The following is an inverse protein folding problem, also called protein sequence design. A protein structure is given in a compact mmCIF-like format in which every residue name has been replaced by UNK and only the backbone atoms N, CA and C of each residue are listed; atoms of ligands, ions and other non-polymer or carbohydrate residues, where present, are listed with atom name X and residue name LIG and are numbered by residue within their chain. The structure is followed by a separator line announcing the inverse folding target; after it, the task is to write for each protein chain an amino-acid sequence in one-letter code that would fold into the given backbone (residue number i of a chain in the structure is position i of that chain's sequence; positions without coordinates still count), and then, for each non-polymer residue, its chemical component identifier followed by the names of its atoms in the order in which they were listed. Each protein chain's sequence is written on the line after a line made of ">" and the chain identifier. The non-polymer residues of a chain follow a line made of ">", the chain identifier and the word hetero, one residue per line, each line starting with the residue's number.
data_IF_600367639478
#
_entry.id   IF_600367639478
#
_cell.length_a   1.000
_cell.length_b   1.000
_cell.length_c   1.000
_cell.angle_alpha   90.00
_cell.angle_beta   90.00
_cell.angle_gamma   90.00
#
_symmetry.space_group_name_H-M   'P 1'
#
loop_
_entity.id
_entity.type
_entity.pdbx_description
1 polymer ?
#
# COMPACT_ATOMS: atom_id res chain seq x y z
N UNK A 1 28.21 -32.53 13.47
CA UNK A 1 26.72 -31.79 14.79
C UNK A 1 27.24 -30.27 14.63
N UNK A 2 26.98 -29.62 14.16
CA UNK A 2 27.43 -28.21 13.59
C UNK A 2 26.39 -27.30 14.65
N UNK A 3 26.77 -27.66 15.92
CA UNK A 3 25.88 -26.97 17.23
C UNK A 3 26.48 -25.38 17.23
N UNK A 4 26.12 -24.38 17.04
CA UNK A 4 26.62 -23.13 17.44
C UNK A 4 27.13 -21.86 16.64
N UNK A 5 26.85 -21.55 15.90
CA UNK A 5 27.12 -20.73 15.07
C UNK A 5 26.43 -19.33 15.41
N UNK A 6 27.17 -19.30 16.55
CA UNK A 6 26.42 -17.77 17.53
C UNK A 6 26.06 -16.84 16.23
N UNK A 7 24.68 -16.08 16.47
CA UNK A 7 24.40 -15.28 16.32
C UNK A 7 25.53 -14.02 15.73
N UNK A 8 25.07 -13.34 14.23
CA UNK A 8 26.34 -12.25 13.95
C UNK A 8 26.38 -11.28 14.77
N UNK A 9 27.31 -10.92 15.23
CA UNK A 9 28.08 -9.50 16.14
C UNK A 9 26.74 -8.34 16.18
N UNK A 10 26.53 -8.04 15.00
CA UNK A 10 25.67 -7.07 14.39
C UNK A 10 24.04 -7.49 15.29
N UNK A 11 23.36 -8.89 15.10
CA UNK A 11 22.28 -9.73 15.55
C UNK A 11 22.36 -9.17 17.52
N UNK A 12 24.09 -9.58 17.89
CA UNK A 12 24.06 -9.97 19.07
C UNK A 12 23.93 -8.16 19.78
N UNK A 13 24.54 -7.07 19.02
CA UNK A 13 24.68 -5.87 19.51
C UNK A 13 23.47 -5.05 19.41
N UNK A 14 22.53 -5.64 18.23
CA UNK A 14 20.87 -5.90 17.98
C UNK A 14 20.62 -5.84 19.70
N UNK A 15 20.26 -6.57 19.84
CA UNK A 15 19.98 -7.88 21.41
C UNK A 15 19.98 -6.98 22.51
N UNK A 16 21.48 -6.73 22.50
CA UNK A 16 22.04 -5.94 23.69
C UNK A 16 21.73 -4.32 24.02
N UNK A 17 21.83 -3.91 22.96
CA UNK A 17 21.37 -2.51 22.83
C UNK A 17 19.45 -2.41 22.65
N UNK A 18 18.47 -3.38 22.22
CA UNK A 18 17.36 -3.61 22.96
C UNK A 18 16.82 -3.68 24.45
N UNK A 19 18.20 -4.95 25.10
CA UNK A 19 18.12 -5.07 26.05
C UNK A 19 18.02 -3.81 27.23
N UNK A 20 18.93 -2.29 26.19
CA UNK A 20 19.07 -1.29 27.36
C UNK A 20 18.10 -0.57 27.32
N UNK A 21 17.04 -0.30 26.50
CA UNK A 21 15.94 0.61 26.76
C UNK A 21 16.37 2.09 27.06
N UNK A 22 17.72 2.63 26.01
CA UNK A 22 18.20 3.65 26.20
C UNK A 22 16.97 4.61 25.02
N UNK A 23 16.72 5.82 25.55
CA UNK A 23 15.84 6.46 24.88
C UNK A 23 16.48 7.29 23.62
N UNK A 24 17.79 7.43 23.99
CA UNK A 24 18.41 7.87 22.62
C UNK A 24 18.05 6.90 21.02
N UNK A 25 18.22 5.16 21.44
CA UNK A 25 18.03 4.60 20.66
C UNK A 25 16.73 4.62 19.86
N UNK A 26 15.88 4.26 20.80
CA UNK A 26 14.42 4.29 20.65
C UNK A 26 14.22 5.28 19.22
N UNK A 27 14.59 6.51 20.19
CA UNK A 27 14.42 8.11 19.09
C UNK A 27 15.25 7.76 17.43
N UNK A 28 16.41 6.80 17.65
CA UNK A 28 17.19 7.01 16.75
C UNK A 28 16.50 5.71 15.82
N UNK A 29 15.58 4.87 16.41
CA UNK A 29 15.28 3.95 15.47
C UNK A 29 13.91 4.04 14.88
N UNK A 30 12.98 5.15 15.65
CA UNK A 30 11.73 5.82 14.67
C UNK A 30 11.99 6.78 13.64
N UNK A 31 13.14 7.13 14.21
CA UNK A 31 13.72 8.39 12.93
C UNK A 31 13.88 7.38 11.94
N UNK A 32 14.53 6.23 11.67
CA UNK A 32 15.02 5.24 10.30
C UNK A 32 13.76 4.47 9.84
N UNK A 33 12.85 3.88 10.81
CA UNK A 33 11.53 3.60 10.59
C UNK A 33 10.59 4.94 9.70
N UNK A 34 10.38 5.66 9.76
CA UNK A 34 10.55 6.49 9.69
C UNK A 34 10.58 7.11 7.65
N UNK A 35 12.02 7.28 8.18
CA UNK A 35 12.93 7.39 6.63
C UNK A 35 12.87 5.84 5.81
N UNK A 36 12.59 4.80 6.51
CA UNK A 36 12.23 3.67 5.51
C UNK A 36 11.09 3.32 5.03
N UNK A 37 9.36 3.88 6.06
CA UNK A 37 8.25 4.12 5.87
C UNK A 37 8.34 4.65 4.51
N UNK A 38 8.92 6.01 4.46
CA UNK A 38 8.98 6.90 3.18
C UNK A 38 9.59 5.97 1.70
N UNK A 39 10.71 5.86 2.02
CA UNK A 39 10.84 5.27 0.86
C UNK A 39 10.18 3.63 0.69
N UNK A 40 9.31 3.10 1.55
CA UNK A 40 8.34 2.68 0.85
C UNK A 40 6.84 2.90 0.69
N UNK A 41 6.30 3.94 0.91
CA UNK A 41 5.82 4.74 0.45
C UNK A 41 5.80 5.26 -1.17
N UNK A 42 7.23 5.68 -1.38
CA UNK A 42 7.59 5.81 -2.55
C UNK A 42 7.27 4.99 -3.58
N UNK A 43 8.29 3.75 -3.00
CA UNK A 43 7.84 2.67 -4.03
C UNK A 43 6.67 1.90 -4.66
N UNK A 44 5.46 2.52 -3.43
CA UNK A 44 3.95 2.08 -3.45
C UNK A 44 3.29 3.00 -4.53
N UNK A 45 3.53 4.37 -4.39
CA UNK A 45 3.59 5.32 -5.66
C UNK A 45 4.09 5.01 -7.19
N UNK A 46 5.37 4.77 -7.02
CA UNK A 46 5.74 4.14 -8.33
C UNK A 46 5.08 3.16 -9.12
N UNK A 47 4.52 2.03 -8.48
CA UNK A 47 3.59 0.86 -8.91
C UNK A 47 2.06 1.17 -8.88
N UNK A 48 1.61 2.06 -8.51
CA UNK A 48 0.32 2.37 -8.46
C UNK A 48 -0.09 3.84 -9.44
N UNK A 49 1.23 5.25 -9.56
CA UNK A 49 0.97 5.99 -9.86
C UNK A 49 0.08 5.79 -11.12
N UNK A 50 1.18 4.63 -12.14
CA UNK A 50 0.04 4.54 -14.09
C UNK A 50 -0.72 4.18 -13.62
N UNK A 51 -1.11 3.16 -12.90
CA UNK A 51 -2.83 2.56 -12.46
C UNK A 51 -3.69 3.66 -12.32
N UNK A 52 -3.32 4.70 -11.37
CA UNK A 52 -4.12 5.92 -11.10
C UNK A 52 -4.63 6.39 -12.17
N UNK A 53 -3.59 6.42 -13.80
CA UNK A 53 -3.74 7.99 -14.26
C UNK A 53 -3.72 7.28 -15.96
N UNK A 54 -3.47 6.09 -15.97
CA UNK A 54 -3.33 5.35 -17.54
C UNK A 54 -5.02 5.83 -18.20
N UNK A 55 -6.16 5.70 -17.82
CA UNK A 55 -7.38 5.79 -18.38
C UNK A 55 -7.65 7.02 -18.96
N UNK A 56 -7.01 7.99 -18.11
CA UNK A 56 -7.08 9.54 -18.35
C UNK A 56 -6.52 9.98 -19.74
N UNK A 57 -5.10 9.64 -19.42
CA UNK A 57 -4.14 9.69 -20.68
C UNK A 57 -4.08 8.68 -21.85
N UNK A 58 -5.15 7.47 -22.28
CA UNK A 58 -4.81 6.35 -22.99
C UNK A 58 -6.16 7.09 -23.90
N UNK A 59 -7.32 7.64 -22.83
CA UNK A 59 -8.42 8.37 -23.39
C UNK A 59 -8.17 9.96 -24.04
N UNK A 60 -7.07 10.16 -23.84
CA UNK A 60 -6.66 11.77 -24.19
C UNK A 60 -7.46 12.92 -23.41
N UNK A 61 -8.22 12.31 -22.42
CA UNK A 61 -8.72 13.41 -21.25
C UNK A 61 -7.82 14.41 -20.74
N UNK A 62 -7.04 13.65 -20.41
CA UNK A 62 -5.66 14.65 -19.62
C UNK A 62 -4.52 14.29 -20.51
N UNK A 63 -3.72 15.31 -20.47
CA UNK A 63 -2.02 15.16 -20.94
C UNK A 63 -1.12 14.35 -19.83
N UNK A 64 -0.16 14.27 -19.78
CA UNK A 64 0.42 12.98 -18.78
C UNK A 64 0.34 14.31 -17.85
N UNK A 65 1.25 15.14 -18.34
CA UNK A 65 2.15 16.11 -17.08
C UNK A 65 0.54 16.83 -16.11
N UNK A 66 -0.57 17.20 -16.85
CA UNK A 66 -1.74 17.26 -15.85
C UNK A 66 -2.16 15.55 -15.18
N UNK A 67 -2.36 14.94 -15.56
CA UNK A 67 -2.59 13.87 -15.30
C UNK A 67 -2.04 13.49 -13.58
N UNK A 68 -0.55 13.02 -13.80
CA UNK A 68 0.24 13.20 -12.97
C UNK A 68 0.40 14.15 -11.86
N UNK A 69 0.01 15.26 -11.72
CA UNK A 69 -0.14 16.33 -11.22
C UNK A 69 -1.37 16.61 -10.01
N UNK A 70 -2.16 16.37 -11.07
CA UNK A 70 -3.62 16.36 -10.15
C UNK A 70 -3.86 14.86 -9.68
N UNK A 71 -2.85 13.61 -9.85
CA UNK A 71 -2.74 12.51 -9.41
C UNK A 71 -1.96 12.64 -7.58
N UNK A 72 -0.84 13.30 -8.12
CA UNK A 72 -0.32 13.73 -6.75
C UNK A 72 -0.86 14.74 -6.25
N UNK A 73 -1.59 15.67 -6.07
CA UNK A 73 -2.47 16.72 -5.12
C UNK A 73 -3.21 15.65 -4.75
N UNK A 74 -3.91 15.06 -5.40
CA UNK A 74 -5.44 14.01 -4.63
C UNK A 74 -4.78 13.17 -4.09
N UNK A 75 -3.72 12.29 -4.45
CA UNK A 75 -3.12 11.59 -3.42
C UNK A 75 -2.71 12.14 -2.19
N UNK A 76 -1.92 13.45 -2.28
CA UNK A 76 -1.43 13.61 -0.47
C UNK A 76 -2.43 14.24 0.07
N UNK A 77 -3.77 14.63 -0.87
CA UNK A 77 -5.12 14.98 0.04
C UNK A 77 -5.62 13.92 0.77
N UNK A 78 -5.99 12.79 -0.17
CA UNK A 78 -6.32 11.60 0.52
C UNK A 78 -5.53 11.02 1.61
N UNK A 79 -4.01 11.25 2.13
CA UNK A 79 -3.12 11.15 2.87
C UNK A 79 -3.89 11.74 4.30
N UNK A 80 -4.54 13.26 4.45
CA UNK A 80 -5.17 13.34 5.09
C UNK A 80 -6.02 12.70 5.74
N UNK A 81 -7.14 12.16 5.05
CA UNK A 81 -8.46 11.88 5.16
C UNK A 81 -8.47 10.11 5.35
N UNK A 82 -7.30 9.58 5.21
CA UNK A 82 -7.90 8.34 5.57
C UNK A 82 -6.64 7.71 6.57
N UNK A 83 -7.22 7.11 7.31
CA UNK A 83 -6.49 6.40 8.97
C UNK A 83 -6.79 4.89 9.13
N UNK A 84 -7.75 4.26 8.06
CA UNK A 84 -8.14 3.23 8.38
C UNK A 84 -7.32 2.03 7.96
N UNK A 85 -6.62 1.94 6.82
CA UNK A 85 -5.92 1.28 6.46
C UNK A 85 -4.67 1.00 7.36
N UNK A 86 -4.00 2.31 8.03
CA UNK A 86 -3.05 2.22 9.10
C UNK A 86 -3.72 1.45 10.29
N UNK A 87 -4.97 1.55 10.52
CA UNK A 87 -5.56 1.27 12.14
C UNK A 87 -5.17 -0.44 12.05
N UNK A 88 -6.12 -0.82 10.56
CA UNK A 88 -6.19 -2.66 10.10
C UNK A 88 -4.79 -2.98 10.30
N UNK A 89 -3.76 -2.66 9.52
CA UNK A 89 -2.36 -2.92 9.63
C UNK A 89 -1.85 -2.85 11.41
N UNK A 90 -1.77 -1.96 12.25
CA UNK A 90 -1.15 -1.41 13.16
C UNK A 90 -1.73 -2.29 14.24
N UNK A 91 -3.12 -2.92 14.30
CA UNK A 91 -4.01 -3.43 15.04
C UNK A 91 -4.70 -4.91 14.69
N UNK A 92 -4.99 -4.98 13.78
CA UNK A 92 -5.51 -5.95 13.04
C UNK A 92 -5.10 -7.39 12.21
N UNK A 93 -3.70 -7.12 12.53
CA UNK A 93 -2.99 -8.06 11.66
C UNK A 93 -1.60 -8.95 12.48
N UNK A 94 -1.22 -8.07 13.46
CA UNK A 94 0.07 -8.79 14.53
C UNK A 94 -0.08 -7.65 16.07
N UNK A 95 0.00 -8.69 17.02
CA UNK A 95 0.59 -8.16 18.23
C UNK A 95 1.60 -7.90 18.52
N UNK A 96 2.14 -6.41 18.21
CA UNK A 96 3.56 -6.22 18.09
C UNK A 96 3.84 -6.08 19.66
N UNK A 97 5.27 -6.16 19.71
CA UNK A 97 5.26 -5.58 21.62
C UNK A 97 5.67 -4.06 21.57
N UNK A 98 5.25 -3.46 22.73
CA UNK A 98 5.43 -2.18 23.01
C UNK A 98 6.72 -1.49 23.02
N UNK A 99 7.75 -2.32 22.97
CA UNK A 99 9.43 -2.19 23.30
C UNK A 99 9.85 -1.77 21.99
N UNK A 100 11.27 -1.81 22.00
CA UNK A 100 12.26 -2.04 21.09
C UNK A 100 12.48 -2.89 20.33
N UNK A 101 12.09 -4.12 20.36
CA UNK A 101 11.40 -5.46 19.50
C UNK A 101 10.28 -4.92 18.61
N UNK A 102 9.04 -4.52 18.93
CA UNK A 102 8.22 -3.81 18.27
C UNK A 102 8.87 -3.10 16.78
N UNK A 103 9.41 -1.99 17.40
CA UNK A 103 9.96 -0.79 16.17
C UNK A 103 11.11 -2.06 15.19
N UNK A 104 11.99 -2.85 15.80
CA UNK A 104 12.72 -3.61 14.76
C UNK A 104 11.93 -4.47 14.00
N UNK A 105 10.64 -5.32 14.19
CA UNK A 105 9.70 -6.12 13.93
C UNK A 105 8.60 -5.09 12.52
N UNK A 106 8.19 -3.93 12.70
CA UNK A 106 8.16 -2.87 11.91
C UNK A 106 9.14 -2.45 10.92
N UNK A 107 10.11 -2.17 11.37
CA UNK A 107 11.61 -1.94 10.52
C UNK A 107 11.61 -3.19 9.29
N UNK A 108 11.81 -5.00 10.36
CA UNK A 108 12.36 -5.95 9.65
C UNK A 108 11.26 -6.07 8.55
N UNK A 109 9.40 -6.08 8.52
CA UNK A 109 8.27 -5.88 8.03
C UNK A 109 8.80 -5.06 6.86
N UNK A 110 9.00 -3.59 6.71
CA UNK A 110 9.03 -2.66 6.10
C UNK A 110 10.32 -2.68 4.63
N UNK A 111 11.20 -3.48 5.21
CA UNK A 111 12.55 -3.95 4.40
C UNK A 111 12.25 -5.08 3.84
N UNK A 112 11.30 -6.45 4.00
CA UNK A 112 10.67 -7.35 3.10
C UNK A 112 9.48 -7.05 2.26
N UNK A 113 8.97 -5.28 2.81
CA UNK A 113 7.65 -5.17 1.66
C UNK A 113 8.37 -4.52 0.79
N UNK A 114 9.03 -3.44 0.94
CA UNK A 114 9.96 -2.68 -0.17
C UNK A 114 11.10 -3.68 -0.89
N UNK A 115 11.54 -4.79 -0.37
CA UNK A 115 12.36 -5.88 -1.11
C UNK A 115 11.44 -6.04 -2.00
N UNK A 116 10.37 -6.62 -1.10
CA UNK A 116 9.10 -7.26 -2.59
C UNK A 116 8.69 -6.26 -3.58
N UNK A 117 8.68 -5.24 -3.06
CA UNK A 117 8.04 -4.06 -4.19
C UNK A 117 9.71 -3.99 -5.39
N UNK A 118 10.48 -3.69 -5.15
CA UNK A 118 11.68 -3.68 -5.66
C UNK A 118 11.86 -5.07 -6.86
N UNK A 119 11.71 -5.77 -6.21
CA UNK A 119 11.99 -7.52 -6.72
C UNK A 119 10.83 -7.71 -8.05
N UNK A 120 9.29 -7.41 -7.12
CA UNK A 120 8.55 -7.70 -8.50
C UNK A 120 8.13 -6.36 -9.70
N UNK A 121 8.62 -5.42 -9.25
CA UNK A 121 9.00 -4.01 -9.97
C UNK A 121 9.79 -4.87 -11.19
N UNK A 122 11.30 -4.57 -11.15
CA UNK A 122 12.04 -5.26 -11.66
C UNK A 122 11.97 -6.25 -12.82
N UNK A 123 10.70 -7.28 -12.32
CA UNK A 123 10.50 -8.69 -12.72
C UNK A 123 9.06 -8.01 -13.57
N UNK A 124 8.64 -7.23 -13.34
CA UNK A 124 7.52 -6.32 -14.46
C UNK A 124 5.94 -7.13 -13.61
N UNK A 125 6.34 -7.35 -12.62
CA UNK A 125 5.05 -8.19 -12.50
C UNK A 125 4.05 -7.31 -11.11
N UNK A 126 2.48 -7.34 -11.55
CA UNK A 126 1.88 -6.70 -11.03
C UNK A 126 1.93 -6.95 -9.68
N UNK A 127 1.48 -6.04 -8.62
CA UNK A 127 2.10 -6.36 -6.95
C UNK A 127 0.87 -5.83 -6.29
N UNK A 128 0.93 -5.98 -5.40
CA UNK A 128 -0.12 -4.90 -4.33
C UNK A 128 1.28 -4.57 -3.14
N UNK A 129 1.58 -3.32 -2.76
CA UNK A 129 2.21 -2.66 -2.09
C UNK A 129 1.66 -3.46 -0.81
N UNK A 130 0.37 -3.00 -0.30
CA UNK A 130 -0.14 -2.99 1.07
C UNK A 130 -0.15 -4.94 1.40
N UNK A 131 -0.03 -5.92 0.47
CA UNK A 131 0.12 -6.76 0.78
C UNK A 131 1.37 -7.43 0.68
N UNK A 132 2.29 -6.79 -0.03
CA UNK A 132 3.71 -7.04 0.76
C UNK A 132 4.23 -6.26 1.92
N UNK A 133 3.58 -5.69 2.28
CA UNK A 133 3.48 -4.87 4.01
C UNK A 133 3.07 -6.21 4.58
N UNK A 134 1.88 -6.25 4.69
CA UNK A 134 1.48 -7.52 5.36
C UNK A 134 2.21 -8.62 5.23
N UNK A 135 2.54 -9.27 4.22
CA UNK A 135 3.31 -10.28 3.67
C UNK A 135 4.70 -9.94 4.69
N UNK A 136 5.44 -8.73 5.14
CA UNK A 136 6.50 -8.67 5.34
C UNK A 136 5.95 -8.65 7.18
N UNK A 137 4.61 -7.82 7.43
CA UNK A 137 4.43 -8.16 8.84
C UNK A 137 4.27 -9.52 9.61
N UNK A 138 3.48 -10.58 8.45
CA UNK A 138 3.36 -11.60 9.24
C UNK A 138 4.83 -12.38 9.33
N UNK A 139 5.64 -11.88 8.47
CA UNK A 139 7.29 -12.42 8.18
C UNK A 139 8.20 -12.42 9.41
N UNK A 140 7.99 -11.02 9.52
CA UNK A 140 8.53 -10.60 10.60
C UNK A 140 8.25 -10.97 12.33
N UNK A 141 6.68 -10.88 12.14
CA UNK A 141 5.91 -11.10 13.79
C UNK A 141 6.58 -12.77 13.60
N UNK A 142 6.74 -13.93 12.77
CA UNK A 142 6.83 -15.16 12.76
C UNK A 142 8.29 -15.55 13.19
N UNK A 143 9.10 -15.14 12.48
CA UNK A 143 10.54 -14.50 12.81
C UNK A 143 11.33 -14.73 14.15
N UNK A 144 10.00 -13.16 14.91
CA UNK A 144 10.09 -13.32 16.12
C UNK A 144 9.75 -13.53 17.07
N UNK A 145 8.83 -14.71 17.26
CA UNK A 145 8.27 -15.31 17.87
C UNK A 145 7.01 -14.13 18.35
N UNK A 146 6.53 -13.12 17.39
CA UNK A 146 4.96 -12.56 18.10
C UNK A 146 3.74 -13.41 17.78
N UNK A 147 2.93 -12.62 17.95
CA UNK A 147 1.90 -13.19 17.67
C UNK A 147 1.05 -12.00 16.13
N UNK A 148 0.07 -13.17 15.99
CA UNK A 148 -0.39 -13.23 14.32
C UNK A 148 -1.59 -13.57 14.57
N UNK A 149 -2.37 -12.86 14.28
CA UNK A 149 -4.21 -12.47 14.37
C UNK A 149 -4.06 -13.18 12.95
N UNK A 150 -4.40 -14.36 12.87
CA UNK A 150 -4.89 -15.26 11.92
C UNK A 150 -6.17 -15.11 11.29
N UNK A 151 -7.07 -14.80 11.97
CA UNK A 151 -8.43 -14.23 11.79
C UNK A 151 -9.00 -12.68 11.42
N UNK A 152 -7.81 -11.86 11.92
CA UNK A 152 -7.62 -10.70 10.93
C UNK A 152 -7.26 -10.83 9.71
N UNK A 153 -6.17 -11.61 9.68
CA UNK A 153 -5.86 -12.11 8.05
C UNK A 153 -6.88 -12.19 7.10
N UNK A 154 -7.63 -13.58 7.52
CA UNK A 154 -8.85 -13.77 6.56
C UNK A 154 -9.47 -12.58 6.70
N UNK A 155 -9.95 -12.33 7.54
CA UNK A 155 -11.44 -11.55 7.20
C UNK A 155 -10.74 -9.91 6.58
N UNK A 156 -9.88 -9.32 7.34
CA UNK A 156 -9.53 -7.88 6.70
C UNK A 156 -8.92 -7.92 5.12
N UNK A 157 -7.68 -9.15 4.94
CA UNK A 157 -7.20 -9.38 4.15
C UNK A 157 -7.62 -10.17 2.71
N UNK A 158 -7.53 -11.57 3.58
CA UNK A 158 -8.10 -12.67 2.32
C UNK A 158 -9.44 -12.32 1.74
N UNK A 159 -10.50 -12.18 2.32
CA UNK A 159 -11.83 -11.98 2.10
C UNK A 159 -12.09 -10.99 1.18
N UNK A 160 -11.65 -9.41 1.75
CA UNK A 160 -11.56 -8.37 0.42
C UNK A 160 -11.05 -8.57 -0.57
N UNK A 161 -9.86 -8.95 -0.47
CA UNK A 161 -8.93 -9.84 -1.69
C UNK A 161 -9.79 -10.35 -2.79
N UNK A 162 -10.37 -12.36 -2.08
CA UNK A 162 -11.10 -12.80 -2.89
C UNK A 162 -12.71 -11.95 -3.18
N UNK A 163 -13.17 -11.30 -2.70
CA UNK A 163 -14.01 -11.12 -3.02
C UNK A 163 -14.48 -9.33 -4.05
N UNK A 164 -13.58 -8.47 -3.48
CA UNK A 164 -13.23 -7.32 -4.43
C UNK A 164 -13.41 -7.53 -5.64
N UNK A 165 -12.50 -8.18 -6.41
CA UNK A 165 -12.51 -8.29 -8.33
C UNK A 165 -14.27 -8.92 -8.38
N UNK A 166 -14.82 -9.82 -7.60
CA UNK A 166 -15.97 -10.30 -8.46
C UNK A 166 -17.07 -8.91 -8.34
N UNK A 167 -17.21 -8.36 -6.81
CA UNK A 167 -17.63 -7.07 -7.11
C UNK A 167 -17.41 -5.96 -7.48
N UNK A 168 -16.22 -5.87 -8.11
CA UNK A 168 -15.16 -4.87 -8.80
C UNK A 168 -16.43 -5.38 -9.85
N UNK A 169 -15.82 -6.24 -10.72
CA UNK A 169 -16.55 -6.56 -12.24
C UNK A 169 -17.80 -6.37 -12.29
N UNK A 170 -18.78 -7.01 -11.23
CA UNK A 170 -20.06 -6.83 -11.52
C UNK A 170 -20.39 -5.21 -11.43
N UNK A 171 -20.23 -4.90 -10.21
CA UNK A 171 -20.80 -3.31 -9.90
C UNK A 171 -19.50 -2.56 -11.56
N UNK A 172 -19.00 -2.82 -11.96
CA UNK A 172 -18.33 -1.82 -13.32
C UNK A 172 -18.82 -2.51 -14.08
N UNK A 173 -19.51 -3.31 -14.51
CA UNK A 173 -20.71 -4.19 -15.98
C UNK A 173 -21.37 -3.18 -15.33
N UNK A 174 -22.13 -3.74 -14.10
CA UNK A 174 -24.11 -2.68 -13.98
C UNK A 174 -23.25 -1.09 -14.56
N UNK A 175 -22.65 -0.72 -14.17
CA UNK A 175 -22.43 0.91 -14.19
C UNK A 175 -22.13 1.18 -15.79
N UNK A 176 -21.31 0.14 -16.08
CA UNK A 176 -20.80 0.47 -17.73
C UNK A 176 -22.43 -0.02 -18.74
N UNK A 177 -23.00 -1.20 -18.80
CA UNK A 177 -24.14 -1.21 -18.92
C UNK A 177 -25.41 -0.05 -19.04
N UNK A 178 -25.59 0.54 -17.88
CA UNK A 178 -26.05 1.75 -17.68
C UNK A 178 -25.92 3.23 -18.22
N UNK A 179 -24.33 3.06 -18.08
CA UNK A 179 -24.28 3.95 -18.87
C UNK A 179 -24.44 4.04 -20.73
N UNK A 180 -23.70 3.11 -21.00
CA UNK A 180 -24.40 2.71 -22.38
C UNK A 180 -25.54 2.59 -22.88
N UNK A 181 -26.47 1.91 -22.20
CA UNK A 181 -27.93 2.51 -22.59
C UNK A 181 -28.60 3.59 -21.81
N UNK A 182 -28.36 4.84 -20.97
CA UNK A 182 -28.65 6.32 -20.67
C UNK A 182 -28.13 6.89 -21.64
N UNK A 183 -27.00 6.67 -22.31
CA UNK A 183 -26.11 7.64 -23.59
C UNK A 183 -26.43 7.41 -24.87
N UNK A 184 -27.00 5.89 -24.72
CA UNK A 184 -27.30 5.24 -26.57
C UNK A 184 -27.34 6.23 -27.77
N UNK A 185 -28.53 7.06 -27.25
CA UNK A 185 -29.05 7.74 -27.99
C UNK A 185 -28.57 9.55 -28.37
N UNK A 186 -27.23 9.62 -27.49
CA UNK A 186 -26.91 11.14 -27.51
C UNK A 186 -25.78 11.00 -28.40
N UNK A 187 -25.54 12.77 -28.96
CA UNK A 187 -25.47 12.88 -29.70
C UNK A 187 -23.07 12.60 -29.76
N UNK A 188 -22.31 12.08 -30.41
CA UNK A 188 -21.33 11.76 -30.10
C UNK A 188 -20.50 12.98 -29.25
N UNK A 189 -20.74 13.99 -30.32
CA UNK A 189 -19.66 15.48 -29.96
C UNK A 189 -19.93 16.24 -29.01
N UNK A 190 -21.06 16.23 -27.94
CA UNK A 190 -21.03 17.00 -26.49
C UNK A 190 -20.72 15.89 -25.87
N UNK A 191 -21.28 14.58 -26.09
CA UNK A 191 -21.14 13.56 -25.05
C UNK A 191 -19.35 13.37 -24.71
N UNK A 192 -18.52 13.46 -25.72
CA UNK A 192 -17.24 13.30 -25.32
C UNK A 192 -16.52 14.25 -24.88
N UNK A 193 -17.01 15.55 -25.07
CA UNK A 193 -16.52 16.44 -23.91
C UNK A 193 -17.32 16.47 -22.80
N UNK A 194 -18.26 16.21 -22.42
CA UNK A 194 -18.55 15.67 -21.01
C UNK A 194 -18.58 14.33 -20.30
N UNK A 195 -18.02 13.48 -20.89
CA UNK A 195 -17.28 12.14 -20.56
C UNK A 195 -15.75 12.29 -20.54
N UNK A 196 -15.20 13.72 -20.96
CA UNK A 196 -13.47 13.99 -20.73
C UNK A 196 -13.46 14.49 -19.27
N UNK A 197 -14.42 15.10 -19.32
CA UNK A 197 -14.86 15.75 -17.84
C UNK A 197 -14.57 14.92 -17.09
N UNK A 198 -16.31 13.89 -16.74
CA UNK A 198 -16.16 12.93 -15.68
C UNK A 198 -14.84 12.20 -15.52
N UNK A 199 -14.07 11.96 -16.70
CA UNK A 199 -12.89 11.22 -16.83
C UNK A 199 -12.03 11.93 -15.82
N UNK A 200 -11.84 12.87 -16.03
CA UNK A 200 -10.67 13.84 -15.12
C UNK A 200 -11.35 13.69 -13.42
N UNK A 201 -12.60 13.79 -13.40
CA UNK A 201 -12.89 13.55 -11.91
C UNK A 201 -13.31 12.09 -11.77
N UNK A 202 -13.27 11.17 -12.06
CA UNK A 202 -12.73 9.79 -11.81
C UNK A 202 -11.35 9.55 -11.39
N UNK A 203 -10.34 9.74 -12.38
CA UNK A 203 -8.78 9.87 -11.91
C UNK A 203 -8.82 10.64 -10.79
N UNK A 204 -9.15 11.83 -10.30
CA UNK A 204 -9.05 12.72 -9.20
C UNK A 204 -9.32 11.86 -8.25
N UNK A 205 -10.27 11.47 -8.34
CA UNK A 205 -10.93 9.76 -7.04
C UNK A 205 -10.34 8.83 -6.80
N UNK A 206 -10.18 8.07 -7.91
CA UNK A 206 -9.14 7.14 -7.62
C UNK A 206 -7.24 7.78 -7.81
N UNK A 207 -6.31 8.87 -7.49
CA UNK A 207 -5.54 9.61 -6.95
C UNK A 207 -6.07 9.55 -5.23
N UNK A 208 -7.17 10.10 -5.30
CA UNK A 208 -8.05 10.21 -3.68
C UNK A 208 -7.82 9.27 -2.83
N UNK A 209 -9.04 7.65 -3.51
CA UNK A 209 -8.70 6.36 -3.10
C UNK A 209 -7.76 6.10 -2.69
N UNK A 210 -6.31 5.94 -3.91
CA UNK A 210 -4.93 5.67 -3.53
C UNK A 210 -4.37 6.66 -2.17
N UNK A 211 -4.31 8.01 -1.89
CA UNK A 211 -4.02 8.37 -0.85
C UNK A 211 -4.25 8.38 0.78
N UNK A 212 -5.76 7.64 0.56
CA UNK A 212 -6.63 7.04 1.77
C UNK A 212 -5.74 5.66 2.99
N UNK A 213 -4.98 5.12 1.36
CA UNK A 213 -4.47 4.07 2.07
C UNK A 213 -2.80 4.28 2.70
#
# INVERSE_FOLDING_TARGET
>A
MEAGRGAPAAVRAVTVCVARGDPAMELTLVVLIIVVGLVFDFTNGFHDAANAIATSISTRALTPRIALGMAAVTNFAGAFLGTEVAKTVGSGIIGAPEDLSGLLLVMCALLGAIGWNVFTWWRGLPTSSSHALIGGLVGAALAASATVHWSGIVDKVLLPMLLSPLVGVALGYTLHAAVLWTFRHAAPRPLTRRFRLAQTVSAAAMGLGHGLQ
#
